data_IF_443656408429
#
_entry.id   IF_443656408429
#
_cell.length_a   1.000
_cell.length_b   1.000
_cell.length_c   1.000
_cell.angle_alpha   90.00
_cell.angle_beta   90.00
_cell.angle_gamma   90.00
#
_symmetry.space_group_name_H-M   'P 1'
#
loop_
_entity.id
_entity.type
_entity.pdbx_description
1 polymer ?
#
# COMPACT_ATOMS: atom_id res chain seq x y z
N UNK A 1 -13.44 18.27 -11.13
CA UNK A 1 -11.98 18.31 -10.91
C UNK A 1 -12.05 16.66 -10.28
N UNK A 2 -11.20 15.87 -10.35
CA UNK A 2 -10.79 14.75 -9.66
C UNK A 2 -9.98 15.12 -8.83
N UNK A 3 -10.48 13.86 -7.64
CA UNK A 3 -8.81 13.96 -6.17
C UNK A 3 -8.14 12.68 -6.33
N UNK A 4 -6.97 12.24 -6.58
CA UNK A 4 -6.26 11.22 -6.17
C UNK A 4 -6.31 11.03 -4.58
N UNK A 5 -7.09 9.61 -4.17
CA UNK A 5 -7.50 9.10 -3.27
C UNK A 5 -6.73 8.03 -3.09
N UNK A 6 -6.53 7.31 -1.52
CA UNK A 6 -5.96 6.13 -1.13
C UNK A 6 -7.13 5.09 -1.49
N UNK A 7 -6.75 4.03 -2.25
CA UNK A 7 -7.63 3.09 -2.63
C UNK A 7 -7.12 2.06 -1.63
N UNK A 8 -6.43 1.17 -1.47
CA UNK A 8 -5.67 0.22 -0.81
C UNK A 8 -4.77 0.06 -0.43
N UNK A 9 -4.10 0.05 0.44
CA UNK A 9 -2.88 -0.39 0.31
C UNK A 9 -2.61 -1.82 1.69
N UNK A 10 -1.52 -2.43 1.12
CA UNK A 10 -0.85 -3.16 1.61
C UNK A 10 0.47 -3.08 2.62
N UNK A 11 0.56 -2.62 3.74
CA UNK A 11 1.23 -2.42 4.93
C UNK A 11 2.07 -3.14 5.16
N UNK A 12 3.85 -2.93 5.08
CA UNK A 12 4.48 -3.56 5.46
C UNK A 12 4.55 -5.29 4.77
N UNK A 13 4.73 -5.13 3.80
CA UNK A 13 5.29 -6.54 2.70
C UNK A 13 6.64 -6.81 2.74
N UNK A 14 7.43 -8.10 3.05
CA UNK A 14 8.33 -8.08 2.89
C UNK A 14 8.80 -8.68 1.57
N UNK A 15 9.43 -7.96 1.34
CA UNK A 15 10.43 -8.30 -0.50
C UNK A 15 10.98 -9.56 -0.25
N UNK A 16 10.30 -10.81 -1.26
CA UNK A 16 10.89 -12.15 -1.06
C UNK A 16 11.97 -12.07 -2.26
N UNK A 17 11.94 -11.34 -3.31
CA UNK A 17 12.69 -11.37 -4.61
C UNK A 17 13.04 -10.07 -5.01
N UNK A 18 13.92 -9.67 -5.93
CA UNK A 18 14.20 -8.30 -6.73
C UNK A 18 14.74 -9.11 -8.12
N UNK A 19 14.32 -8.90 -9.34
CA UNK A 19 14.99 -9.55 -10.54
C UNK A 19 15.01 -8.39 -11.47
N UNK A 20 16.03 -7.92 -11.62
CA UNK A 20 16.95 -6.24 -12.59
C UNK A 20 16.14 -6.75 -14.00
N UNK A 21 16.15 -8.52 -14.23
CA UNK A 21 16.27 -8.36 -16.02
C UNK A 21 14.87 -8.85 -16.45
N UNK A 22 13.57 -9.14 -15.24
CA UNK A 22 12.53 -8.95 -15.69
C UNK A 22 11.92 -8.02 -16.09
N UNK A 23 10.54 -7.38 -16.41
CA UNK A 23 9.89 -6.55 -17.28
C UNK A 23 9.41 -5.62 -15.78
N UNK A 24 9.70 -4.43 -16.25
CA UNK A 24 9.64 -3.72 -14.75
C UNK A 24 8.20 -3.36 -14.55
N UNK A 25 7.69 -4.32 -12.87
CA UNK A 25 6.73 -3.87 -11.98
C UNK A 25 7.06 -4.35 -10.67
N UNK A 26 5.71 -5.10 -9.74
CA UNK A 26 6.40 -5.43 -8.52
C UNK A 26 4.77 -6.55 -9.16
N UNK A 27 5.66 -7.82 -8.28
CA UNK A 27 4.40 -9.18 -8.32
C UNK A 27 4.35 -9.24 -6.85
N UNK A 28 2.86 -9.35 -7.02
CA UNK A 28 2.43 -9.63 -5.38
C UNK A 28 1.45 -10.84 -5.54
N UNK A 29 1.48 -11.91 -4.89
CA UNK A 29 0.49 -13.04 -4.71
C UNK A 29 -0.69 -11.86 -4.62
N UNK A 30 -1.60 -12.82 -5.59
CA UNK A 30 -2.91 -12.95 -5.86
C UNK A 30 -3.66 -12.93 -4.59
N UNK A 31 -3.77 -13.21 -3.54
CA UNK A 31 -4.72 -13.67 -2.61
C UNK A 31 -4.67 -12.00 -1.81
N UNK A 32 -3.25 -11.53 -2.02
CA UNK A 32 -2.77 -10.92 -1.08
C UNK A 32 -3.26 -9.56 -1.87
N UNK A 33 -3.43 -9.37 -2.95
CA UNK A 33 -4.23 -8.42 -3.67
C UNK A 33 -5.97 -8.62 -4.24
N UNK A 34 -5.99 -9.91 -3.96
CA UNK A 34 -7.85 -9.91 -3.68
C UNK A 34 -8.02 -9.19 -2.25
N UNK A 35 -7.36 -9.76 -1.03
CA UNK A 35 -8.08 -8.89 0.15
C UNK A 35 -7.71 -7.64 0.19
N UNK A 36 -6.56 -6.91 -0.53
CA UNK A 36 -6.68 -5.47 -0.57
C UNK A 36 -7.42 -4.68 -1.47
N UNK A 37 -8.11 -5.48 -2.60
CA UNK A 37 -8.70 -4.89 -3.70
C UNK A 37 -7.93 -4.25 -4.67
N UNK A 38 -6.98 -4.57 -4.79
CA UNK A 38 -5.88 -4.25 -5.88
C UNK A 38 -5.90 -5.23 -7.05
N UNK A 39 -6.23 -4.69 -8.53
CA UNK A 39 -6.19 -5.64 -9.35
C UNK A 39 -4.68 -5.84 -10.12
N UNK A 40 -4.55 -7.19 -11.01
CA UNK A 40 -3.68 -7.03 -12.21
C UNK A 40 -4.00 -5.94 -12.74
N UNK A 41 -2.22 -5.59 -13.00
CA UNK A 41 -2.00 -4.37 -13.77
C UNK A 41 -2.46 -2.89 -13.27
N UNK A 42 -3.18 -2.78 -11.91
CA UNK A 42 -3.13 -1.11 -11.31
C UNK A 42 -1.87 -0.48 -11.37
N UNK A 43 -2.02 0.72 -11.40
CA UNK A 43 -0.93 1.34 -10.82
C UNK A 43 -0.85 1.52 -9.55
N UNK A 44 0.34 1.28 -9.04
CA UNK A 44 0.85 1.49 -7.63
C UNK A 44 2.06 2.10 -7.41
N UNK A 45 2.06 2.85 -6.15
CA UNK A 45 3.39 3.78 -5.65
C UNK A 45 3.53 2.18 -4.72
N UNK A 46 4.82 1.71 -4.85
CA UNK A 46 5.80 1.39 -4.02
C UNK A 46 6.77 1.98 -3.09
N UNK A 47 6.73 1.77 -1.80
CA UNK A 47 7.33 2.65 -1.00
C UNK A 47 8.16 1.74 0.27
N UNK A 48 9.53 1.83 -0.08
CA UNK A 48 10.64 0.78 1.10
C UNK A 48 10.84 1.86 1.97
N UNK A 49 10.50 0.87 3.42
CA UNK A 49 10.40 1.18 4.74
C UNK A 49 11.78 1.23 5.07
N UNK A 50 12.77 0.71 4.42
CA UNK A 50 14.06 0.38 5.06
C UNK A 50 15.33 1.33 4.34
N UNK A 51 15.29 1.86 2.88
CA UNK A 51 15.68 2.85 2.65
C UNK A 51 15.34 4.02 1.77
N UNK A 52 13.86 4.46 2.22
CA UNK A 52 13.06 5.52 1.88
C UNK A 52 12.94 5.64 0.17
N UNK A 53 13.01 4.83 -0.55
CA UNK A 53 12.59 4.79 -2.04
C UNK A 53 11.59 4.87 -2.15
N UNK A 54 10.61 5.85 -3.00
CA UNK A 54 9.30 6.01 -3.34
C UNK A 54 9.53 5.35 -4.72
N UNK A 55 8.64 4.42 -5.41
CA UNK A 55 8.73 4.28 -6.90
C UNK A 55 7.30 4.07 -7.89
N UNK A 56 6.94 4.52 -8.38
CA UNK A 56 5.62 4.15 -9.21
C UNK A 56 5.58 3.27 -10.45
N UNK A 57 4.46 2.36 -10.15
CA UNK A 57 4.67 0.97 -11.13
C UNK A 57 3.57 0.19 -11.12
N UNK A 58 2.98 -1.06 -12.20
CA UNK A 58 2.40 -1.99 -12.12
C UNK A 58 2.16 -2.80 -11.21
N UNK A 59 0.83 -3.48 -10.70
CA UNK A 59 0.89 -4.84 -10.29
C UNK A 59 1.30 -6.29 -11.17
N UNK A 60 1.75 -7.22 -11.10
CA UNK A 60 1.74 -8.48 -11.84
C UNK A 60 1.08 -9.36 -10.53
N UNK A 61 -0.05 -10.26 -10.98
CA UNK A 61 0.01 -11.52 -9.58
C UNK A 61 0.64 -12.47 -10.23
N UNK A 62 1.32 -12.90 -8.66
CA UNK A 62 2.04 -13.88 -8.80
C UNK A 62 0.81 -15.43 -8.22
N UNK A 63 1.83 -16.72 -8.23
CA UNK A 63 1.06 -17.78 -7.64
C UNK A 63 0.31 -17.78 -6.58
N UNK A 64 -0.92 -18.20 -5.65
CA UNK A 64 -1.69 -17.65 -5.16
C UNK A 64 -1.50 -18.60 -3.86
N UNK A 65 -1.11 -17.63 -3.07
CA UNK A 65 -0.95 -18.55 -1.42
C UNK A 65 0.67 -18.48 -1.59
N UNK A 66 1.80 -18.30 -2.58
CA UNK A 66 2.74 -18.59 -2.31
C UNK A 66 3.87 -17.57 -1.41
N UNK A 67 3.11 -16.01 -1.31
CA UNK A 67 3.49 -14.84 -0.89
C UNK A 67 4.40 -14.55 -1.06
N UNK A 68 5.20 -14.44 -2.55
CA UNK A 68 5.86 -13.74 -3.39
C UNK A 68 5.65 -12.37 -3.43
N UNK A 69 6.27 -11.24 -2.99
CA UNK A 69 7.03 -9.89 -3.61
C UNK A 69 8.27 -9.69 -4.14
N UNK A 70 7.93 -9.89 -5.24
CA UNK A 70 9.07 -9.27 -6.30
C UNK A 70 9.16 -8.01 -6.83
N UNK A 71 10.05 -7.37 -6.90
CA UNK A 71 10.40 -5.99 -7.61
C UNK A 71 11.12 -6.29 -9.05
N UNK A 72 10.68 -6.14 -9.79
CA UNK A 72 10.82 -6.17 -11.23
C UNK A 72 12.03 -5.34 -12.05
N UNK A 73 12.44 -5.58 -13.09
CA UNK A 73 13.11 -5.21 -13.77
C UNK A 73 14.12 -3.68 -13.02
N UNK A 74 13.94 -2.23 -13.09
CA UNK A 74 14.62 -0.86 -12.50
C UNK A 74 13.91 -1.11 -11.24
N UNK A 75 13.02 -1.48 -10.98
CA UNK A 75 12.47 -1.82 -9.21
C UNK A 75 13.80 -2.28 -8.36
N UNK A 76 13.82 -3.45 -9.24
CA UNK A 76 14.61 -4.22 -8.06
C UNK A 76 16.01 -3.45 -7.74
N UNK A 77 16.61 -2.34 -8.50
CA UNK A 77 17.56 -1.72 -7.76
C UNK A 77 17.31 -0.59 -6.69
N UNK A 78 15.59 -0.71 -6.23
CA UNK A 78 15.26 0.67 -5.38
C UNK A 78 14.62 -0.63 -4.23
N UNK A 79 14.85 -1.88 -4.04
CA UNK A 79 14.50 -2.67 -2.78
C UNK A 79 15.46 -3.90 -3.21
N UNK A 80 15.92 -4.58 -1.99
CA UNK A 80 16.50 -5.86 -1.62
C UNK A 80 15.56 -6.96 -1.30
N UNK A 81 15.74 -8.09 -1.56
CA UNK A 81 14.70 -8.94 -0.53
C UNK A 81 15.31 -9.14 0.67
N UNK A 82 14.09 -8.78 1.52
CA UNK A 82 13.92 -8.79 2.99
C UNK A 82 13.72 -7.33 3.83
N UNK A 83 13.80 -6.96 2.40
CA UNK A 83 12.77 -4.80 2.89
C UNK A 83 11.46 -5.32 2.83
N UNK A 84 11.33 -4.15 3.59
CA UNK A 84 10.00 -3.78 4.16
C UNK A 84 9.10 -2.89 3.20
N UNK A 85 7.84 -2.81 2.17
CA UNK A 85 7.50 -2.20 1.64
C UNK A 85 5.98 -1.95 1.80
N UNK A 86 5.24 -0.75 1.33
CA UNK A 86 3.92 -0.76 1.42
C UNK A 86 3.88 -0.24 -0.04
N UNK A 87 2.50 -1.29 -0.77
CA UNK A 87 1.60 -1.17 -1.98
C UNK A 87 0.39 -0.26 -1.30
N UNK A 88 0.41 1.01 -2.62
CA UNK A 88 -0.35 1.88 -2.57
C UNK A 88 -1.11 2.00 -3.86
N UNK A 89 -2.35 1.39 -3.97
CA UNK A 89 -3.36 1.52 -5.18
C UNK A 89 -4.00 3.16 -4.78
N UNK A 90 -4.17 4.00 -5.74
CA UNK A 90 -5.01 4.79 -5.46
C UNK A 90 -5.69 5.08 -6.74
N UNK A 91 -7.30 6.00 -6.06
CA UNK A 91 -8.05 6.02 -7.24
C UNK A 91 -8.58 7.63 -7.63
N UNK A 92 -8.95 7.89 -8.93
CA UNK A 92 -9.17 8.85 -8.95
C UNK A 92 -10.75 9.11 -8.52
N UNK A 93 -11.36 10.47 -7.91
CA UNK A 93 -12.75 10.29 -7.37
C UNK A 93 -13.07 12.00 -7.53
N UNK A 94 -14.20 12.07 -7.80
CA UNK A 94 -14.47 13.18 -7.61
C UNK A 94 -15.13 13.67 -5.99
N UNK A 95 -14.76 15.22 -5.78
CA UNK A 95 -15.13 15.39 -4.24
C UNK A 95 -16.61 14.89 -3.57
N UNK A 96 -17.63 14.75 -4.03
CA UNK A 96 -18.81 13.96 -3.84
C UNK A 96 -18.11 12.67 -3.66
N UNK A 97 -17.80 11.82 -4.04
CA UNK A 97 -17.45 10.22 -4.07
C UNK A 97 -16.22 9.95 -3.16
N UNK A 98 -15.66 10.96 -2.97
CA UNK A 98 -14.10 10.63 -2.32
C UNK A 98 -14.97 11.07 -0.60
N UNK A 99 -15.94 11.98 -0.71
CA UNK A 99 -16.23 11.52 1.30
C UNK A 99 -16.94 10.42 1.65
N UNK A 100 -17.37 9.86 0.31
CA UNK A 100 -18.32 8.52 0.67
C UNK A 100 -17.01 7.02 0.45
N UNK A 101 -15.99 7.36 0.03
CA UNK A 101 -14.89 6.36 -0.51
C UNK A 101 -14.48 5.72 0.99
N UNK A 102 -14.14 4.29 0.74
CA UNK A 102 -14.14 3.81 2.23
C UNK A 102 -12.32 2.84 2.12
N UNK A 103 -10.99 3.39 2.00
CA UNK A 103 -10.14 2.48 1.60
C UNK A 103 -9.82 1.47 2.38
N UNK A 104 -9.37 0.62 1.70
CA UNK A 104 -8.97 -0.58 2.33
C UNK A 104 -7.54 -1.00 2.71
N UNK A 105 -7.15 -1.22 4.05
CA UNK A 105 -5.65 -1.52 4.07
C UNK A 105 -5.57 -2.76 4.66
N UNK A 106 -4.88 -3.33 4.38
CA UNK A 106 -4.17 -5.04 5.04
C UNK A 106 -3.17 -5.13 5.33
N UNK A 107 -2.28 -5.38 6.65
CA UNK A 107 -1.52 -5.75 7.34
C UNK A 107 -1.29 -6.97 7.36
N UNK A 108 0.16 -7.48 7.02
CA UNK A 108 0.81 -8.71 7.43
C UNK A 108 1.99 -9.00 7.96
N UNK A 109 2.18 -10.25 8.48
CA UNK A 109 3.53 -10.32 9.28
C UNK A 109 5.26 -11.12 8.39
N UNK A 110 5.90 -11.29 9.24
CA UNK A 110 7.04 -11.17 8.23
C UNK A 110 7.57 -12.26 7.71
N UNK A 111 6.28 -13.16 7.30
CA UNK A 111 5.79 -14.22 6.27
C UNK A 111 4.47 -13.68 5.16
N UNK A 112 4.56 -12.44 5.02
CA UNK A 112 3.26 -11.95 4.61
C UNK A 112 1.74 -12.70 4.44
N UNK A 113 1.96 -13.03 5.61
CA UNK A 113 0.13 -13.56 6.35
C UNK A 113 -0.22 -12.16 6.59
N UNK A 114 -1.73 -12.49 6.10
CA UNK A 114 -2.43 -11.75 6.49
C UNK A 114 -2.32 -11.68 8.31
N UNK A 115 -2.63 -10.42 8.77
CA UNK A 115 -3.18 -10.68 9.95
C UNK A 115 -3.77 -9.67 10.48
N UNK A 116 -4.20 -8.45 10.02
CA UNK A 116 -5.31 -7.13 10.27
C UNK A 116 -6.00 -6.90 8.64
N UNK A 117 -6.88 -6.60 8.37
CA UNK A 117 -7.32 -6.32 7.73
C UNK A 117 -8.55 -4.67 7.97
N UNK A 118 -8.32 -3.85 7.55
CA UNK A 118 -9.83 -2.36 7.92
C UNK A 118 -9.98 -1.80 6.77
N UNK A 119 -11.34 -1.50 6.93
CA UNK A 119 -12.03 -0.33 5.98
C UNK A 119 -11.52 1.13 6.67
N UNK A 120 -11.32 1.84 6.11
CA UNK A 120 -11.32 3.29 6.61
C UNK A 120 -12.16 4.24 6.21
N UNK A 121 -13.20 4.66 7.55
CA UNK A 121 -14.18 5.79 7.12
C UNK A 121 -13.43 7.12 7.54
N UNK A 122 -13.87 7.22 6.09
CA UNK A 122 -13.65 8.92 5.94
C UNK A 122 -14.58 10.16 6.58
N UNK A 123 -15.86 8.94 7.29
CA UNK A 123 -17.10 10.23 7.93
C UNK A 123 -17.06 10.25 9.55
N UNK A 124 -16.04 9.30 10.02
CA UNK A 124 -16.65 9.89 11.98
C UNK A 124 -15.39 10.57 12.22
N UNK A 125 -15.46 11.75 12.82
CA UNK A 125 -14.65 11.91 13.92
C UNK A 125 -13.49 10.67 14.76
N UNK A 126 -13.65 9.66 14.32
CA UNK A 126 -12.78 9.05 15.27
C UNK A 126 -11.30 9.37 14.67
N UNK A 127 -10.86 9.67 16.22
CA UNK A 127 -9.27 9.82 16.11
C UNK A 127 -7.64 8.86 15.78
N UNK A 128 -8.56 7.57 14.79
CA UNK A 128 -7.89 6.22 14.26
C UNK A 128 -6.85 6.89 13.18
N UNK A 129 -6.59 8.08 12.56
CA UNK A 129 -6.13 7.77 11.53
C UNK A 129 -4.68 8.16 12.18
N UNK A 130 -4.31 7.96 13.32
CA UNK A 130 -2.96 8.03 14.32
C UNK A 130 -2.86 6.28 14.21
N UNK A 131 -1.47 5.87 13.48
CA UNK A 131 -1.39 4.74 14.48
C UNK A 131 -1.34 4.62 15.68
N UNK A 132 -2.06 3.67 16.45
CA UNK A 132 -1.44 3.54 18.20
C UNK A 132 -0.14 3.70 18.23
N UNK A 133 0.51 5.13 18.97
CA UNK A 133 1.26 5.65 19.76
C UNK A 133 1.59 7.08 18.99
N UNK A 134 0.79 7.35 17.75
CA UNK A 134 0.51 8.80 17.08
C UNK A 134 -0.23 9.68 17.68
N UNK A 135 -1.00 9.52 18.22
CA UNK A 135 -2.40 10.48 19.04
C UNK A 135 -2.31 12.04 18.37
N UNK A 136 -0.70 12.12 19.12
CA UNK A 136 -0.60 13.56 19.36
C UNK A 136 -0.12 13.90 18.29
N UNK A 137 0.38 13.50 16.76
CA UNK A 137 0.70 14.40 15.60
C UNK A 137 0.16 15.16 14.91
N UNK A 138 -1.00 14.45 15.48
CA UNK A 138 -2.78 14.87 14.31
C UNK A 138 -3.38 16.19 14.68
N UNK A 139 -3.17 16.83 15.78
CA UNK A 139 -3.40 18.03 16.31
C UNK A 139 -2.20 18.71 16.33
N UNK A 140 -2.27 19.56 14.79
CA UNK A 140 -1.52 20.62 15.16
C UNK A 140 -2.56 21.88 15.67
N UNK A 141 -2.01 21.90 16.88
CA UNK A 141 -3.23 22.45 17.81
C UNK A 141 -3.93 24.16 16.83
N UNK A 142 -5.47 24.21 16.69
CA UNK A 142 -5.69 25.39 16.45
C UNK A 142 -5.88 25.95 18.29
N UNK A 143 -4.87 26.34 18.35
CA UNK A 143 -4.61 27.55 19.22
C UNK A 143 -5.19 29.25 18.57
N UNK A 144 -5.83 29.52 18.72
CA UNK A 144 -6.87 30.97 18.43
C UNK A 144 -5.57 31.85 18.71
N UNK A 145 -5.32 32.92 17.85
CA UNK A 145 -5.96 34.06 18.78
C UNK A 145 -5.74 35.27 17.51
#
# INVERSE_FOLDING_TARGET
MDIAMLKAKIHRLRVTEADLYYEGSITVDQELLDIAGILPYEKVQVVNVNNGNRLETYTIPGEPGERTVCLNGPAARLAEAGDEVIVIAYAELTPTEAREHHPRVVHVDDNNDVTKTRTLDVSTDDGDFAPEGMEDVLIAESSRQ
#
